data_IF_040663474745
#
_entry.id   IF_040663474745
#
_cell.length_a   1.000
_cell.length_b   1.000
_cell.length_c   1.000
_cell.angle_alpha   90.00
_cell.angle_beta   90.00
_cell.angle_gamma   90.00
#
_symmetry.space_group_name_H-M   'P 1'
#
loop_
_entity.id
_entity.type
_entity.pdbx_description
1 polymer ?
#
# COMPACT_ATOMS: atom_id res chain seq x y z
N UNK A 1 0.44 -17.55 -16.75
CA UNK A 1 0.69 -16.05 -15.71
C UNK A 1 0.37 -17.16 -14.51
N UNK A 2 1.44 -17.13 -12.99
CA UNK A 2 1.39 -17.64 -12.11
C UNK A 2 1.14 -16.41 -11.03
N UNK A 3 0.41 -16.46 -10.00
CA UNK A 3 0.09 -15.73 -8.92
C UNK A 3 1.79 -16.74 -7.58
N UNK A 4 3.03 -15.68 -7.30
CA UNK A 4 3.47 -16.09 -6.15
C UNK A 4 3.01 -15.31 -4.58
N UNK A 5 2.58 -15.93 -3.65
CA UNK A 5 2.45 -15.04 -2.57
C UNK A 5 3.66 -15.21 -1.72
N UNK A 6 3.79 -13.55 -1.30
CA UNK A 6 4.75 -13.04 -0.54
C UNK A 6 4.51 -13.25 1.32
N UNK A 7 5.36 -13.59 2.25
CA UNK A 7 4.88 -13.35 3.29
C UNK A 7 4.85 -12.47 3.71
N UNK A 8 3.69 -12.28 4.62
CA UNK A 8 2.90 -11.22 5.42
C UNK A 8 4.05 -10.40 5.87
N UNK A 9 3.58 -9.41 6.25
CA UNK A 9 4.58 -7.80 6.67
C UNK A 9 3.53 -7.41 7.50
N UNK A 10 3.50 -7.48 8.79
CA UNK A 10 3.17 -6.55 10.00
C UNK A 10 3.21 -4.95 9.51
N UNK A 11 2.06 -4.16 9.29
CA UNK A 11 2.03 -2.66 9.07
C UNK A 11 3.35 -1.78 9.99
N UNK A 12 3.37 -2.18 11.17
CA UNK A 12 4.35 -1.60 12.06
C UNK A 12 6.09 -1.57 11.69
N UNK A 13 6.34 -2.65 10.70
CA UNK A 13 6.93 -3.04 10.08
C UNK A 13 7.87 -2.47 8.34
N UNK A 14 6.20 -1.89 8.37
CA UNK A 14 6.32 -1.12 6.60
C UNK A 14 6.91 0.12 6.93
N UNK A 15 7.53 0.86 6.32
CA UNK A 15 8.52 1.78 6.16
C UNK A 15 7.71 2.77 5.15
N UNK A 16 6.65 3.25 5.43
CA UNK A 16 5.76 4.09 5.66
C UNK A 16 5.46 5.82 6.30
N UNK A 17 4.85 6.82 5.84
CA UNK A 17 4.81 7.49 6.75
C UNK A 17 3.09 7.26 7.52
N UNK A 18 3.20 7.39 8.58
CA UNK A 18 1.62 6.46 9.22
C UNK A 18 0.94 7.81 10.13
N UNK A 19 -0.49 8.21 9.79
CA UNK A 19 -1.09 9.41 10.66
C UNK A 19 -2.67 8.28 11.15
N UNK A 20 -2.99 9.37 12.50
CA UNK A 20 -3.94 8.74 12.99
C UNK A 20 -5.26 10.22 12.37
N UNK A 21 -6.26 9.78 11.38
CA UNK A 21 -7.32 10.35 10.89
C UNK A 21 -8.08 10.83 11.62
N UNK A 22 -8.18 12.24 12.47
CA UNK A 22 -8.65 12.55 13.59
C UNK A 22 -10.34 12.06 13.65
N UNK A 23 -11.23 12.32 12.65
CA UNK A 23 -12.48 12.37 12.73
C UNK A 23 -13.27 10.95 12.74
N UNK A 24 -11.88 9.94 12.21
CA UNK A 24 -12.58 8.28 12.03
C UNK A 24 -11.69 7.67 12.82
N UNK A 25 -11.28 8.37 13.73
CA UNK A 25 -10.00 7.45 14.99
C UNK A 25 -8.94 6.49 13.95
N UNK A 26 -8.99 6.30 12.72
CA UNK A 26 -8.26 4.85 11.96
C UNK A 26 -7.12 5.35 11.35
N UNK A 27 -6.05 4.34 11.69
CA UNK A 27 -4.61 4.99 11.42
C UNK A 27 -4.55 4.97 9.22
N UNK A 28 -4.03 5.01 8.82
CA UNK A 28 -3.74 5.71 7.43
C UNK A 28 -2.63 5.13 7.11
N UNK A 29 -1.90 5.27 6.25
CA UNK A 29 -0.74 4.62 5.60
C UNK A 29 -0.28 5.86 4.32
N UNK A 30 0.44 6.83 4.18
CA UNK A 30 0.84 7.79 3.82
C UNK A 30 1.26 6.33 2.20
N UNK A 31 0.78 6.87 0.91
CA UNK A 31 0.75 5.22 -0.69
C UNK A 31 2.14 5.94 -0.62
N UNK A 32 3.18 4.91 -1.28
CA UNK A 32 4.33 5.22 -1.99
C UNK A 32 4.73 4.17 -2.61
N UNK A 33 4.17 4.02 -3.85
CA UNK A 33 4.71 2.98 -4.62
C UNK A 33 6.22 2.99 -5.70
N UNK A 34 6.95 2.05 -4.09
CA UNK A 34 8.16 1.40 -4.68
C UNK A 34 8.25 0.36 -4.79
N UNK A 35 9.08 -0.04 -5.77
CA UNK A 35 9.11 -1.84 -5.17
C UNK A 35 10.87 -2.47 -6.00
N UNK A 36 11.27 -3.26 -5.12
CA UNK A 36 12.23 -3.92 -5.78
C UNK A 36 11.62 -5.51 -6.29
N UNK A 37 10.99 -4.94 -7.69
CA UNK A 37 10.33 -6.05 -8.62
C UNK A 37 11.34 -6.92 -8.82
N UNK A 38 11.07 -8.41 -8.36
CA UNK A 38 12.22 -9.93 -8.62
C UNK A 38 12.20 -10.00 -10.12
N UNK A 39 13.25 -10.39 -10.62
CA UNK A 39 13.45 -10.60 -11.82
C UNK A 39 12.97 -11.40 -12.72
N UNK A 40 11.87 -12.65 -12.00
CA UNK A 40 11.09 -13.00 -12.58
C UNK A 40 9.40 -12.77 -12.69
N UNK A 41 9.47 -11.75 -11.86
CA UNK A 41 8.30 -10.92 -11.88
C UNK A 41 7.76 -9.72 -12.90
N UNK A 42 6.11 -9.91 -12.70
CA UNK A 42 5.55 -8.89 -13.78
C UNK A 42 5.16 -7.22 -13.12
N UNK A 43 4.99 -7.82 -11.58
CA UNK A 43 4.65 -6.70 -10.61
C UNK A 43 4.34 -7.27 -9.67
N UNK A 44 4.41 -6.42 -8.43
CA UNK A 44 4.33 -6.75 -7.25
C UNK A 44 2.89 -5.81 -6.77
N UNK A 45 1.92 -6.71 -5.88
CA UNK A 45 1.05 -5.71 -5.48
C UNK A 45 0.90 -6.24 -3.95
N UNK A 46 0.49 -4.93 -2.98
CA UNK A 46 0.30 -5.10 -2.25
C UNK A 46 -1.42 -5.01 -1.58
N UNK A 47 -1.39 -5.51 -0.59
CA UNK A 47 -2.79 -5.85 -0.08
C UNK A 47 -2.62 -5.42 0.89
N UNK A 48 -3.62 -4.79 1.77
CA UNK A 48 -3.69 -3.95 3.25
C UNK A 48 -4.96 -3.76 3.71
N UNK A 49 -5.46 -4.16 4.73
CA UNK A 49 -6.51 -3.31 5.70
C UNK A 49 -6.43 -2.44 6.36
N UNK A 50 -5.45 -1.57 6.20
CA UNK A 50 -5.19 -0.22 6.83
C UNK A 50 -5.22 0.70 5.52
N UNK A 51 -6.38 1.77 5.88
CA UNK A 51 -6.62 2.80 4.65
C UNK A 51 -5.09 3.29 4.01
N UNK A 52 -5.35 4.07 3.27
CA UNK A 52 -4.54 4.72 2.35
C UNK A 52 -4.79 6.08 2.17
N UNK A 53 -4.07 7.31 2.16
CA UNK A 53 -3.72 8.48 2.08
C UNK A 53 -2.71 8.95 0.97
N UNK A 54 -3.20 9.75 -0.27
CA UNK A 54 -2.26 10.03 -1.09
C UNK A 54 -1.40 11.34 -0.89
N UNK A 55 -1.55 12.04 0.06
CA UNK A 55 -1.00 13.25 0.37
C UNK A 55 -2.04 13.97 1.88
N UNK A 56 -1.28 14.96 2.40
CA UNK A 56 -1.61 15.23 3.59
C UNK A 56 -3.11 15.91 3.39
N UNK A 57 -3.50 16.50 2.24
CA UNK A 57 -4.31 17.19 1.92
C UNK A 57 -5.72 16.18 1.45
N UNK A 58 -5.64 15.02 1.59
CA UNK A 58 -6.39 13.83 0.60
C UNK A 58 -6.90 13.25 2.34
N UNK A 59 -8.32 12.42 1.87
CA UNK A 59 -9.34 11.64 3.14
C UNK A 59 -8.44 10.12 2.80
N UNK A 60 -8.70 9.70 1.95
CA UNK A 60 -8.48 8.28 1.39
C UNK A 60 -8.59 8.05 0.46
N UNK A 61 -7.77 6.76 -0.22
CA UNK A 61 -7.42 6.51 -1.51
C UNK A 61 -7.88 5.08 -1.29
N UNK A 62 -8.49 3.86 -2.20
CA UNK A 62 -8.58 2.26 -2.40
C UNK A 62 -7.18 2.01 -3.12
N UNK A 63 -6.08 2.50 -3.56
CA UNK A 63 -5.04 2.15 -3.75
C UNK A 63 -4.05 3.09 -4.65
N UNK A 64 -3.19 2.90 -5.26
CA UNK A 64 -2.10 3.45 -6.26
C UNK A 64 -1.44 2.69 -6.81
N UNK A 65 -1.04 2.75 -8.24
CA UNK A 65 -0.19 2.11 -8.75
C UNK A 65 0.98 2.73 -9.74
N UNK A 66 2.04 1.93 -9.68
CA UNK A 66 3.29 2.68 -10.41
C UNK A 66 3.68 1.67 -11.51
N UNK A 67 3.36 2.17 -12.96
CA UNK A 67 3.77 1.49 -13.98
C UNK A 67 4.87 1.43 -14.34
N UNK A 68 5.79 2.56 -13.91
CA UNK A 68 7.56 2.33 -14.18
C UNK A 68 7.97 1.21 -13.26
N UNK A 69 7.83 1.03 -11.75
CA UNK A 69 8.26 0.21 -11.03
C UNK A 69 7.36 -1.05 -10.81
N UNK A 70 6.30 -1.13 -11.74
CA UNK A 70 5.68 -2.58 -11.70
C UNK A 70 5.41 -3.02 -10.56
N UNK A 71 4.75 -1.83 -9.47
CA UNK A 71 3.82 -2.00 -8.08
C UNK A 71 2.52 -1.29 -8.65
N UNK A 72 1.76 -1.83 -7.53
CA UNK A 72 0.40 -1.29 -7.03
C UNK A 72 0.12 -1.71 -5.18
N UNK A 73 -0.73 -0.91 -4.89
CA UNK A 73 -1.23 -1.45 -3.56
C UNK A 73 -2.62 -1.00 -3.22
N UNK A 74 -3.57 -1.92 -3.15
CA UNK A 74 -4.91 -2.06 -2.78
C UNK A 74 -5.67 -2.15 -0.94
N UNK A 75 -6.36 -1.39 -1.03
CA UNK A 75 -7.17 -1.65 0.27
C UNK A 75 -8.96 -2.29 0.15
N UNK A 76 -8.46 -3.07 1.09
CA UNK A 76 -9.79 -4.04 1.29
C UNK A 76 -10.69 -3.55 2.75
N UNK A 77 -10.17 -2.73 3.22
CA UNK A 77 -10.24 -2.01 4.76
C UNK A 77 -11.35 -0.93 4.13
N UNK A 78 -12.84 -1.24 5.28
CA UNK A 78 -13.87 -0.15 5.87
C UNK A 78 -13.86 0.20 6.92
#
# INVERSE_FOLDING_TARGET
MTVKFLEEIAVTKVNCKQRFYPDAGKLQLLVTVKTNLPADGYCVIGLTWVDLYPGEDWNFVLGESSCEEGCAVVIFGH
#
